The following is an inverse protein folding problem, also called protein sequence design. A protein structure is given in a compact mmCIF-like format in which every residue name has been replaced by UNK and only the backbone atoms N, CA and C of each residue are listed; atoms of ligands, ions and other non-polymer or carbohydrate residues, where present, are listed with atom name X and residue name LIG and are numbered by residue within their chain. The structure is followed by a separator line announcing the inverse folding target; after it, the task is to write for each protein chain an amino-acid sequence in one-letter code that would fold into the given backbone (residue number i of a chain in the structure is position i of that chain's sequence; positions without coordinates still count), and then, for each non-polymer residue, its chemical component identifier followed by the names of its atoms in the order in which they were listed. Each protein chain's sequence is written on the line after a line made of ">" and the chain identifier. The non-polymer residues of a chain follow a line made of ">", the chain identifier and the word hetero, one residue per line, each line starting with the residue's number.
data_IF_854736126220
#
_entry.id   IF_854736126220
#
_cell.length_a   1.000
_cell.length_b   1.000
_cell.length_c   1.000
_cell.angle_alpha   90.00
_cell.angle_beta   90.00
_cell.angle_gamma   90.00
#
_symmetry.space_group_name_H-M   'P 1'
#
loop_
_entity.id
_entity.type
_entity.pdbx_description
1 polymer ?
#
# COMPACT_ATOMS: atom_id res chain seq x y z
N UNK A 1 -16.92 -15.17 -8.98
CA UNK A 1 -17.35 -14.34 -10.44
C UNK A 1 -15.62 -14.45 -11.09
N UNK A 2 -15.42 -13.01 -10.01
CA UNK A 2 -13.64 -12.27 -10.12
C UNK A 2 -12.95 -13.34 -10.45
N UNK A 3 -12.49 -14.26 -9.39
CA UNK A 3 -11.47 -14.80 -8.91
C UNK A 3 -11.54 -16.42 -10.49
N UNK A 4 -12.95 -16.65 -10.62
CA UNK A 4 -12.72 -17.85 -11.36
C UNK A 4 -12.08 -17.18 -12.98
N UNK A 5 -12.77 -15.73 -13.42
CA UNK A 5 -11.97 -15.25 -14.49
C UNK A 5 -10.53 -14.99 -14.38
N UNK A 6 -10.33 -15.08 -13.23
CA UNK A 6 -8.58 -14.65 -13.31
C UNK A 6 -7.69 -15.92 -13.66
N UNK A 7 -8.48 -16.76 -12.76
CA UNK A 7 -7.61 -18.25 -12.75
C UNK A 7 -7.84 -18.92 -14.56
N UNK A 8 -9.31 -19.31 -15.15
CA UNK A 8 -9.86 -19.49 -16.01
C UNK A 8 -8.65 -18.72 -17.39
N UNK A 9 -8.60 -17.41 -17.46
CA UNK A 9 -7.79 -16.45 -18.52
C UNK A 9 -6.49 -16.94 -18.18
N UNK A 10 -5.63 -16.62 -17.06
CA UNK A 10 -4.43 -17.62 -16.59
C UNK A 10 -4.13 -18.54 -17.40
N UNK A 11 -5.22 -19.40 -17.03
CA UNK A 11 -5.22 -21.18 -17.61
C UNK A 11 -4.69 -20.75 -18.75
N UNK A 12 -5.83 -20.06 -19.39
CA UNK A 12 -6.07 -20.63 -20.96
C UNK A 12 -4.79 -19.78 -21.67
N UNK A 13 -4.14 -18.66 -21.26
CA UNK A 13 -2.98 -18.01 -21.79
C UNK A 13 -1.81 -19.29 -21.70
N UNK A 14 -1.81 -19.53 -20.60
CA UNK A 14 -0.25 -20.61 -20.03
C UNK A 14 -0.72 -21.76 -21.46
N UNK A 15 -1.93 -22.05 -21.74
CA UNK A 15 -2.07 -23.20 -22.28
C UNK A 15 -1.99 -22.67 -24.15
N UNK A 16 -2.10 -22.12 -24.41
CA UNK A 16 -2.09 -21.12 -25.91
C UNK A 16 -0.89 -20.51 -26.27
N UNK A 17 0.02 -20.16 -25.07
CA UNK A 17 1.02 -19.59 -25.38
C UNK A 17 2.35 -20.13 -25.99
N UNK A 18 3.35 -20.18 -27.30
CA UNK A 18 4.41 -20.44 -27.20
C UNK A 18 5.05 -20.48 -26.21
N UNK A 19 5.56 -21.85 -25.70
CA UNK A 19 6.74 -22.17 -24.72
C UNK A 19 8.01 -22.55 -25.53
N UNK A 20 8.66 -21.58 -25.19
CA UNK A 20 10.20 -21.35 -25.55
C UNK A 20 11.39 -20.99 -24.85
N UNK A 21 11.37 -21.34 -23.63
CA UNK A 21 12.58 -20.71 -22.65
C UNK A 21 13.61 -20.78 -23.39
N UNK A 22 14.83 -20.18 -23.23
CA UNK A 22 16.18 -19.92 -23.69
C UNK A 22 16.59 -19.14 -22.50
N UNK A 23 18.14 -19.71 -22.11
CA UNK A 23 18.89 -18.64 -21.49
C UNK A 23 18.92 -16.93 -20.95
N UNK A 24 18.66 -16.69 -22.31
CA UNK A 24 18.64 -14.93 -22.56
C UNK A 24 17.21 -14.62 -22.21
N UNK A 25 16.15 -15.35 -22.45
CA UNK A 25 15.00 -15.34 -22.04
C UNK A 25 14.68 -15.20 -20.75
N UNK A 26 15.47 -15.80 -20.07
CA UNK A 26 14.97 -15.94 -18.46
C UNK A 26 16.45 -15.17 -17.63
N UNK A 27 17.07 -14.35 -18.02
CA UNK A 27 17.78 -13.61 -18.09
C UNK A 27 17.67 -11.56 -17.34
N UNK A 28 17.92 -11.21 -16.34
CA UNK A 28 17.31 -10.46 -16.10
C UNK A 28 17.82 -9.36 -17.32
N UNK A 29 16.42 -7.76 -17.52
CA UNK A 29 16.85 -7.06 -18.16
C UNK A 29 18.31 -6.01 -18.32
N UNK A 30 19.26 -5.52 -18.82
CA UNK A 30 20.04 -4.82 -18.28
C UNK A 30 20.33 -3.62 -19.19
N UNK A 31 19.45 -3.78 -20.95
CA UNK A 31 19.88 -2.92 -21.93
C UNK A 31 20.88 -3.34 -22.77
N UNK A 32 21.52 -4.64 -22.22
CA UNK A 32 22.41 -5.25 -22.99
C UNK A 32 24.12 -6.22 -22.70
N UNK A 33 24.07 -5.38 -21.83
CA UNK A 33 24.83 -6.06 -20.99
C UNK A 33 24.94 -6.72 -19.77
N UNK A 34 25.81 -7.31 -19.55
CA UNK A 34 25.39 -8.15 -18.07
C UNK A 34 25.09 -7.52 -16.84
N UNK A 35 24.37 -7.72 -15.93
CA UNK A 35 24.17 -6.71 -14.62
C UNK A 35 25.66 -7.05 -13.94
N UNK A 36 26.18 -5.69 -13.36
CA UNK A 36 27.41 -5.35 -12.80
C UNK A 36 26.99 -5.18 -11.44
N UNK A 37 27.40 -5.36 -10.54
CA UNK A 37 27.52 -5.42 -8.75
C UNK A 37 26.61 -6.21 -8.38
N UNK A 38 26.57 -5.76 -6.77
CA UNK A 38 25.31 -6.50 -6.01
C UNK A 38 23.78 -5.61 -6.27
N UNK A 39 22.92 -6.58 -6.57
CA UNK A 39 21.51 -6.12 -6.44
C UNK A 39 20.93 -5.25 -5.29
N UNK A 40 21.43 -5.25 -4.13
CA UNK A 40 21.28 -4.63 -2.96
C UNK A 40 21.77 -3.31 -2.72
N UNK A 41 20.70 -2.42 -3.23
CA UNK A 41 21.02 -0.67 -3.36
C UNK A 41 20.50 -0.20 -1.53
N UNK A 42 20.89 0.69 -1.20
CA UNK A 42 20.01 1.57 -0.37
C UNK A 42 18.81 2.69 -0.46
N UNK A 43 18.11 1.30 -0.20
CA UNK A 43 16.04 2.47 -0.55
C UNK A 43 16.05 3.70 0.17
N UNK A 44 15.94 5.00 -0.22
CA UNK A 44 15.29 6.16 0.93
C UNK A 44 14.73 5.89 1.73
N UNK A 45 14.64 6.03 3.08
CA UNK A 45 14.06 6.20 4.08
C UNK A 45 12.25 6.53 4.35
N UNK A 46 12.03 7.32 2.93
CA UNK A 46 11.28 8.04 2.55
C UNK A 46 9.60 7.07 2.59
N UNK A 47 10.19 5.90 1.60
CA UNK A 47 9.24 4.73 1.54
C UNK A 47 8.52 3.76 2.67
N UNK A 48 9.26 3.56 3.73
CA UNK A 48 9.06 3.51 5.20
C UNK A 48 8.19 4.35 6.09
N UNK A 49 8.98 5.66 5.86
CA UNK A 49 7.79 6.78 6.49
C UNK A 49 6.29 6.65 5.76
N UNK A 50 5.75 6.57 4.61
CA UNK A 50 4.91 6.98 3.81
C UNK A 50 3.82 5.75 4.22
N UNK A 51 4.87 4.33 4.48
CA UNK A 51 4.09 3.43 4.75
C UNK A 51 3.65 3.27 6.22
N UNK A 52 4.44 4.11 7.13
CA UNK A 52 4.20 4.24 8.47
C UNK A 52 3.09 4.69 8.56
N UNK A 53 3.30 6.38 8.03
CA UNK A 53 1.95 7.05 8.07
C UNK A 53 0.58 6.28 7.23
N UNK A 54 1.11 5.96 6.42
CA UNK A 54 -0.39 5.01 5.58
C UNK A 54 -0.94 3.76 6.49
N UNK A 55 -0.43 3.47 7.96
CA UNK A 55 -1.01 2.10 8.64
C UNK A 55 -1.78 2.87 9.64
N UNK A 56 -1.16 4.31 9.90
CA UNK A 56 -1.91 5.06 11.33
C UNK A 56 -3.24 5.66 10.68
N UNK A 57 -2.90 5.59 9.22
CA UNK A 57 -4.57 6.37 8.18
C UNK A 57 -5.32 5.19 8.43
N UNK A 58 -5.39 3.96 7.92
CA UNK A 58 -5.38 2.42 7.91
C UNK A 58 -6.51 2.39 9.18
N UNK A 59 -5.58 2.22 10.25
CA UNK A 59 -6.25 2.03 11.38
C UNK A 59 -6.87 3.19 11.85
N UNK A 60 -7.13 4.54 11.26
CA UNK A 60 -8.53 5.40 11.60
C UNK A 60 -9.46 5.12 10.53
N UNK A 61 -9.70 4.52 9.95
CA UNK A 61 -10.73 3.86 8.70
C UNK A 61 -11.42 2.62 9.66
N UNK A 62 -10.43 2.16 10.21
CA UNK A 62 -11.12 0.70 11.12
C UNK A 62 -11.97 1.08 12.16
N UNK A 63 -11.42 2.10 12.89
CA UNK A 63 -12.07 2.70 13.89
C UNK A 63 -13.52 3.82 13.69
N UNK A 64 -13.37 4.60 12.10
CA UNK A 64 -14.24 5.62 11.84
C UNK A 64 -15.15 4.85 11.36
N UNK A 65 -15.40 3.72 10.60
CA UNK A 65 -16.09 3.12 9.85
C UNK A 65 -17.58 2.56 10.67
N UNK A 66 -17.14 1.45 11.86
CA UNK A 66 -18.05 0.94 12.45
C UNK A 66 -19.00 1.69 13.45
N UNK A 67 -18.03 2.99 13.98
CA UNK A 67 -18.42 4.26 14.59
C UNK A 67 -19.74 4.74 13.54
N UNK A 68 -19.06 5.24 12.73
CA UNK A 68 -20.05 6.28 12.18
C UNK A 68 -21.39 5.28 11.73
N UNK A 69 -21.17 4.21 11.61
CA UNK A 69 -22.92 2.91 11.18
C UNK A 69 -23.48 3.30 12.91
N UNK A 70 -22.95 2.97 13.91
CA UNK A 70 -23.71 2.92 15.36
C UNK A 70 -24.31 4.42 15.73
N UNK A 71 -23.32 5.56 15.15
CA UNK A 71 -23.38 6.95 16.03
C UNK A 71 -24.67 7.30 16.25
N UNK A 72 -25.73 7.10 15.61
CA UNK A 72 -27.08 7.16 15.51
C UNK A 72 -27.98 6.41 17.08
N UNK A 73 -27.23 5.36 17.49
CA UNK A 73 -28.01 4.04 18.73
C UNK A 73 -26.85 4.90 19.91
N UNK A 74 -25.53 5.49 19.93
CA UNK A 74 -24.93 5.76 21.04
C UNK A 74 -25.15 7.22 21.17
N UNK A 75 -25.59 8.26 20.01
CA UNK A 75 -25.76 9.68 20.74
C UNK A 75 -24.83 10.44 20.74
N UNK A 76 -24.30 11.33 21.63
CA UNK A 76 -23.76 12.40 21.71
C UNK A 76 -22.34 11.97 22.74
N UNK A 77 -23.07 10.56 23.72
CA UNK A 77 -21.95 9.97 24.33
C UNK A 77 -20.29 9.52 23.40
N UNK A 78 -20.92 8.94 22.51
CA UNK A 78 -19.76 8.38 21.05
C UNK A 78 -19.10 9.46 20.26
N UNK A 79 -20.05 10.79 20.33
CA UNK A 79 -19.08 11.48 19.49
C UNK A 79 -17.92 12.10 20.29
N UNK A 80 -17.66 12.67 21.60
CA UNK A 80 -16.97 13.36 22.05
C UNK A 80 -15.40 12.36 22.19
N UNK A 81 -15.37 10.79 22.63
CA UNK A 81 -14.01 9.72 22.11
C UNK A 81 -13.92 10.18 20.84
N UNK A 82 -14.65 10.16 19.85
CA UNK A 82 -14.38 9.33 18.09
C UNK A 82 -13.21 10.98 17.67
N UNK A 83 -14.04 12.09 18.40
CA UNK A 83 -13.46 13.64 18.06
C UNK A 83 -12.42 14.03 18.69
N UNK A 84 -11.94 13.18 19.46
CA UNK A 84 -10.78 13.48 20.30
C UNK A 84 -9.70 12.13 20.09
N UNK A 85 -10.24 11.19 19.15
CA UNK A 85 -9.07 10.26 18.12
C UNK A 85 -8.62 11.17 17.59
N UNK A 86 -10.15 11.22 16.47
CA UNK A 86 -9.73 12.14 15.14
C UNK A 86 -8.49 13.24 15.34
N UNK A 87 -8.92 13.82 16.85
CA UNK A 87 -8.15 15.02 16.52
C UNK A 87 -6.38 14.45 16.96
N UNK A 88 -5.85 13.93 17.50
CA UNK A 88 -4.58 12.74 17.90
C UNK A 88 -4.45 12.30 17.04
N UNK A 89 -5.00 11.72 15.71
CA UNK A 89 -4.06 11.53 14.39
C UNK A 89 -4.25 12.27 13.41
N UNK A 90 -5.11 13.37 13.45
CA UNK A 90 -4.86 14.25 12.60
C UNK A 90 -3.81 15.42 13.44
N UNK A 91 -3.57 15.20 14.45
CA UNK A 91 -2.18 16.27 14.74
C UNK A 91 -1.05 15.28 14.23
N UNK A 92 -1.07 14.16 14.21
CA UNK A 92 0.22 13.15 14.00
C UNK A 92 0.17 13.82 12.34
N UNK A 93 -0.72 13.78 11.23
CA UNK A 93 -0.86 13.77 10.31
C UNK A 93 -0.12 15.17 9.97
N UNK A 94 -0.73 16.56 10.43
CA UNK A 94 -0.29 18.16 10.27
C UNK A 94 1.47 17.67 10.75
N UNK A 95 1.89 17.16 11.54
CA UNK A 95 3.33 17.12 12.15
C UNK A 95 4.00 16.41 11.23
N UNK A 96 3.69 15.15 10.08
CA UNK A 96 4.16 14.74 9.46
C UNK A 96 4.18 15.51 7.85
N UNK A 97 3.11 16.32 7.94
CA UNK A 97 3.18 17.14 6.72
C UNK A 97 4.14 18.46 6.95
N UNK A 98 4.21 19.02 8.17
CA UNK A 98 4.85 20.23 8.21
C UNK A 98 6.25 19.72 8.33
N UNK A 99 6.85 18.96 8.45
CA UNK A 99 8.21 18.07 8.48
C UNK A 99 8.52 17.88 7.10
N UNK A 100 8.20 17.66 6.07
CA UNK A 100 8.27 17.63 4.48
C UNK A 100 8.27 16.21 4.28
N UNK A 101 7.91 14.83 5.30
CA UNK A 101 7.89 13.34 5.37
C UNK A 101 7.48 13.26 3.91
N UNK A 102 6.14 13.85 3.69
CA UNK A 102 5.39 13.52 2.57
C UNK A 102 6.17 14.05 1.16
N UNK A 103 6.93 14.88 1.22
CA UNK A 103 7.81 15.04 -0.09
C UNK A 103 8.51 14.33 -0.59
N UNK A 104 8.49 13.85 -1.83
CA UNK A 104 9.37 13.24 -2.72
C UNK A 104 10.90 14.21 -3.48
N UNK A 105 11.80 13.98 -3.16
CA UNK A 105 13.04 14.37 -3.15
C UNK A 105 13.93 13.37 -4.22
#
# INVERSE_FOLDING_TARGET
>A
MIVGFGVVSLGMAALVRPARPSPAKLDNYECGPAPIGPAWIRFPVGFYLVALVFIVFDALAVFLFPWALVLRSLGWGAFGPMLVFLGILGLGWVYAYREGILEWK
#
